data_IF_195549753121
#
_entry.id   IF_195549753121
#
_cell.length_a   1.000
_cell.length_b   1.000
_cell.length_c   1.000
_cell.angle_alpha   90.00
_cell.angle_beta   90.00
_cell.angle_gamma   90.00
#
_symmetry.space_group_name_H-M   'P 1'
#
loop_
_entity.id
_entity.type
_entity.pdbx_description
1 polymer ?
#
# COMPACT_ATOMS: atom_id res chain seq x y z
N UNK A 1 17.42 9.06 -19.70
CA UNK A 1 17.91 9.71 -20.80
C UNK A 1 16.22 9.59 -21.34
N UNK A 2 16.50 11.49 -21.82
CA UNK A 2 15.30 11.71 -23.21
C UNK A 2 15.63 11.11 -24.21
N UNK A 3 14.95 10.92 -25.45
CA UNK A 3 14.41 10.29 -26.31
C UNK A 3 15.91 10.64 -27.38
N UNK A 4 15.96 11.76 -27.47
CA UNK A 4 17.33 11.70 -28.12
C UNK A 4 18.99 11.61 -27.67
N UNK A 5 18.97 11.09 -26.25
CA UNK A 5 20.23 10.93 -25.92
C UNK A 5 20.02 9.63 -25.62
N UNK A 6 18.97 8.68 -25.95
CA UNK A 6 19.37 7.51 -26.41
C UNK A 6 19.74 6.68 -27.56
N UNK A 7 20.39 5.95 -27.68
CA UNK A 7 20.74 4.99 -29.09
C UNK A 7 21.81 5.75 -29.70
N UNK A 8 22.86 6.43 -28.54
CA UNK A 8 24.05 6.66 -29.59
C UNK A 8 25.18 5.96 -29.29
N UNK A 9 25.89 5.59 -30.11
CA UNK A 9 26.71 4.77 -30.38
C UNK A 9 27.90 5.66 -29.66
N UNK A 10 28.84 5.72 -28.74
CA UNK A 10 30.25 6.71 -28.33
C UNK A 10 31.21 6.52 -29.63
N UNK A 11 31.77 7.16 -30.14
CA UNK A 11 32.88 7.10 -31.18
C UNK A 11 34.05 6.38 -30.49
N UNK A 12 34.45 6.30 -29.28
CA UNK A 12 35.16 5.41 -28.70
C UNK A 12 35.24 3.85 -29.02
N UNK A 13 33.95 3.57 -29.04
CA UNK A 13 33.53 2.08 -29.49
C UNK A 13 33.27 2.16 -30.40
N UNK A 14 32.98 2.94 -31.29
CA UNK A 14 33.28 3.39 -33.13
C UNK A 14 34.51 2.81 -33.59
N UNK A 15 35.76 3.44 -32.91
CA UNK A 15 36.91 3.40 -33.57
C UNK A 15 37.71 1.95 -33.19
N UNK A 16 37.06 1.23 -31.77
CA UNK A 16 37.82 0.23 -31.38
C UNK A 16 36.87 -0.96 -32.12
N UNK A 17 35.88 -0.94 -33.35
CA UNK A 17 35.37 -1.70 -34.01
C UNK A 17 35.51 -1.74 -35.24
N UNK A 18 36.13 -2.32 -35.28
CA UNK A 18 36.33 -3.16 -37.08
C UNK A 18 34.83 -3.27 -37.98
N UNK A 19 33.98 -4.19 -37.00
CA UNK A 19 32.96 -4.36 -37.85
C UNK A 19 31.95 -2.99 -38.25
N UNK A 20 31.86 -1.90 -36.81
CA UNK A 20 31.10 -1.21 -36.79
C UNK A 20 31.85 -0.31 -37.96
N UNK A 21 32.86 -0.03 -37.84
CA UNK A 21 34.27 1.27 -38.79
C UNK A 21 33.30 0.16 -40.51
N UNK A 22 33.26 -1.01 -40.33
CA UNK A 22 33.06 -1.67 -42.04
C UNK A 22 31.56 -1.62 -42.73
N UNK A 23 30.14 -1.33 -41.28
CA UNK A 23 29.21 -0.87 -41.77
C UNK A 23 28.46 0.61 -42.14
N UNK A 24 29.69 1.44 -41.44
CA UNK A 24 29.48 2.60 -41.94
C UNK A 24 30.23 3.00 -43.29
N UNK A 25 31.29 1.89 -44.30
CA UNK A 25 31.75 2.07 -45.28
C UNK A 25 30.93 1.41 -46.03
N UNK A 26 30.02 0.31 -45.83
CA UNK A 26 28.99 -0.23 -47.10
C UNK A 26 27.61 0.05 -46.89
N UNK A 27 27.20 1.55 -46.41
CA UNK A 27 26.49 1.98 -45.75
C UNK A 27 24.95 0.88 -45.48
N UNK A 28 25.61 -0.28 -44.41
CA UNK A 28 25.02 -0.46 -44.30
C UNK A 28 23.74 -0.24 -42.70
N UNK A 29 22.61 0.10 -43.42
CA UNK A 29 21.95 1.40 -43.07
C UNK A 29 20.10 0.23 -42.15
N UNK A 30 20.76 -0.63 -42.48
CA UNK A 30 19.60 -1.96 -41.79
C UNK A 30 19.84 -1.73 -40.73
N UNK A 31 21.23 -1.94 -40.08
CA UNK A 31 22.15 -1.97 -38.77
C UNK A 31 22.13 -0.56 -37.87
N UNK A 32 22.86 0.06 -38.55
CA UNK A 32 23.57 1.26 -37.48
C UNK A 32 23.15 2.78 -39.13
N UNK A 33 22.73 3.86 -38.40
CA UNK A 33 23.32 5.14 -39.10
C UNK A 33 23.16 6.30 -38.42
N UNK A 34 23.65 7.43 -39.17
CA UNK A 34 24.56 8.67 -39.28
C UNK A 34 23.61 9.63 -39.15
N UNK A 35 23.35 10.38 -38.36
CA UNK A 35 22.20 11.37 -38.04
C UNK A 35 23.17 12.53 -38.61
N UNK A 36 22.23 13.53 -38.67
CA UNK A 36 23.10 15.07 -39.79
C UNK A 36 23.78 15.60 -38.86
N UNK A 37 24.42 15.38 -37.51
CA UNK A 37 25.20 16.20 -36.17
C UNK A 37 26.32 14.66 -36.11
N UNK A 38 26.42 13.81 -37.31
CA UNK A 38 27.73 12.66 -37.10
C UNK A 38 27.67 12.07 -36.25
N UNK A 39 26.05 11.69 -35.50
CA UNK A 39 26.27 11.13 -34.39
C UNK A 39 25.73 9.76 -34.98
N UNK A 40 26.30 8.45 -34.51
CA UNK A 40 25.68 7.21 -34.93
C UNK A 40 25.21 6.38 -33.93
N UNK A 41 23.80 5.69 -34.80
CA UNK A 41 23.19 4.98 -34.12
C UNK A 41 22.91 3.83 -34.39
N UNK A 42 22.11 2.66 -33.51
CA UNK A 42 21.57 1.68 -34.41
C UNK A 42 19.95 1.80 -34.42
N UNK A 43 19.80 0.69 -36.03
CA UNK A 43 18.47 0.75 -36.60
C UNK A 43 17.70 1.13 -35.43
N UNK A 44 16.23 1.92 -35.47
CA UNK A 44 15.26 2.30 -34.77
C UNK A 44 14.24 0.68 -34.71
N UNK A 45 14.49 -0.43 -35.28
CA UNK A 45 13.87 -1.53 -35.35
C UNK A 45 13.92 -2.44 -34.13
N UNK A 46 15.49 -2.14 -33.63
CA UNK A 46 15.75 -2.78 -32.81
C UNK A 46 15.22 -2.41 -31.51
N UNK A 47 14.60 -3.83 -30.79
CA UNK A 47 13.95 -3.64 -29.23
C UNK A 47 14.35 -4.27 -28.50
N UNK A 48 15.71 -5.42 -28.39
CA UNK A 48 16.63 -5.81 -27.45
C UNK A 48 17.37 -6.39 -28.75
N UNK A 49 18.48 -7.30 -28.01
CA UNK A 49 19.48 -7.97 -28.82
C UNK A 49 19.39 -9.38 -29.76
N UNK A 50 17.92 -9.65 -29.44
CA UNK A 50 17.57 -11.02 -30.13
C UNK A 50 17.43 -10.29 -31.59
N UNK A 51 16.62 -9.37 -31.61
CA UNK A 51 16.34 -9.05 -33.00
C UNK A 51 17.77 -8.04 -33.96
N UNK A 52 18.33 -7.71 -33.14
CA UNK A 52 20.05 -7.49 -33.44
C UNK A 52 19.90 -8.55 -34.09
N UNK A 53 20.75 -9.89 -33.29
CA UNK A 53 21.54 -10.80 -33.54
C UNK A 53 20.79 -11.67 -34.86
N UNK A 54 19.12 -11.49 -35.07
CA UNK A 54 18.73 -12.75 -36.03
C UNK A 54 19.19 -11.62 -37.41
N UNK A 55 18.87 -9.99 -37.16
CA UNK A 55 19.46 -9.48 -38.47
C UNK A 55 21.16 -9.44 -38.79
N UNK A 56 21.86 -9.70 -37.79
CA UNK A 56 22.99 -9.73 -38.06
C UNK A 56 23.76 -11.21 -38.81
N UNK A 57 22.59 -11.94 -38.51
CA UNK A 57 22.83 -13.50 -38.96
C UNK A 57 22.73 -13.75 -40.14
N UNK A 58 21.62 -12.57 -40.83
CA UNK A 58 21.17 -12.40 -42.52
C UNK A 58 22.84 -11.63 -43.33
N UNK A 59 23.39 -10.91 -42.57
CA UNK A 59 24.45 -10.89 -43.24
C UNK A 59 25.74 -11.53 -43.68
N UNK A 60 26.16 -11.62 -44.74
CA UNK A 60 27.23 -12.76 -45.41
C UNK A 60 28.29 -12.23 -45.00
N UNK A 61 29.47 -13.09 -44.20
CA UNK A 61 30.40 -12.58 -44.00
C UNK A 61 30.88 -11.83 -42.47
N UNK A 62 29.95 -12.46 -42.05
CA UNK A 62 30.33 -11.97 -40.41
C UNK A 62 30.64 -13.14 -39.68
N UNK A 63 31.89 -13.08 -39.22
CA UNK A 63 32.15 -13.92 -37.90
C UNK A 63 31.26 -14.38 -36.47
N UNK A 64 31.13 -14.82 -35.93
CA UNK A 64 30.57 -15.15 -34.48
C UNK A 64 31.16 -14.12 -33.39
N UNK A 65 32.23 -13.81 -33.98
CA UNK A 65 32.86 -13.14 -33.26
C UNK A 65 33.10 -11.48 -33.67
N UNK A 66 32.43 -11.25 -34.95
CA UNK A 66 31.59 -9.94 -35.23
C UNK A 66 30.52 -9.67 -34.36
N UNK A 67 29.96 -10.38 -34.59
CA UNK A 67 28.08 -10.67 -34.23
C UNK A 67 28.27 -10.72 -32.82
N UNK A 68 29.13 -11.40 -31.75
CA UNK A 68 29.36 -10.90 -30.70
C UNK A 68 29.84 -9.46 -30.40
N UNK A 69 30.51 -9.04 -30.83
CA UNK A 69 31.27 -7.46 -30.91
C UNK A 69 30.10 -6.47 -30.60
N UNK A 70 29.86 -6.77 -31.70
CA UNK A 70 28.35 -5.91 -31.88
C UNK A 70 26.98 -5.38 -31.18
N UNK A 71 26.69 -7.37 -30.68
CA UNK A 71 25.49 -7.66 -29.21
C UNK A 71 26.14 -7.07 -28.13
N UNK A 72 27.46 -7.08 -27.92
CA UNK A 72 28.58 -6.53 -26.60
C UNK A 72 28.42 -4.57 -27.06
N UNK A 73 28.66 -3.97 -27.86
CA UNK A 73 28.45 -2.82 -27.87
C UNK A 73 26.50 -2.32 -27.64
N UNK A 74 25.79 -3.18 -28.43
CA UNK A 74 24.54 -2.60 -28.38
C UNK A 74 24.07 -2.86 -26.75
N UNK A 75 24.58 -4.13 -26.11
CA UNK A 75 24.44 -3.88 -24.49
C UNK A 75 25.39 -2.93 -23.64
N UNK A 76 26.36 -2.07 -24.20
CA UNK A 76 26.86 -0.93 -23.32
C UNK A 76 26.37 0.00 -23.35
N UNK A 77 25.67 0.02 -24.70
CA UNK A 77 24.40 1.33 -24.77
C UNK A 77 23.10 0.96 -23.72
N UNK A 78 22.43 0.10 -24.16
CA UNK A 78 21.06 -0.10 -23.78
C UNK A 78 21.10 -0.89 -22.20
N UNK A 79 21.93 -1.40 -21.93
CA UNK A 79 21.93 -2.05 -20.49
C UNK A 79 20.89 -2.70 -20.22
N UNK A 80 20.86 -3.75 -20.76
CA UNK A 80 19.44 -4.41 -20.92
C UNK A 80 19.43 -5.79 -19.89
N UNK A 81 20.80 -5.86 -19.31
CA UNK A 81 21.00 -6.96 -18.23
C UNK A 81 20.85 -5.87 -16.93
N UNK A 82 20.32 -4.92 -16.88
CA UNK A 82 19.88 -4.29 -15.59
C UNK A 82 18.43 -4.12 -15.79
N UNK A 83 17.63 -4.83 -16.77
CA UNK A 83 16.27 -4.30 -17.12
C UNK A 83 15.17 -5.40 -15.86
N UNK A 84 15.06 -4.77 -15.12
CA UNK A 84 13.98 -5.88 -13.72
C UNK A 84 12.76 -5.79 -14.46
N UNK A 85 11.90 -5.43 -15.31
CA UNK A 85 10.99 -5.38 -16.12
C UNK A 85 10.17 -3.50 -16.38
N UNK A 86 8.98 -3.79 -16.12
CA UNK A 86 8.50 -2.52 -16.85
C UNK A 86 8.36 -1.19 -15.95
N UNK A 87 8.90 -1.41 -14.43
CA UNK A 87 8.53 -0.53 -13.43
C UNK A 87 9.46 0.71 -13.70
N UNK A 88 10.49 0.06 -13.94
CA UNK A 88 11.92 1.63 -14.57
C UNK A 88 11.69 2.18 -15.65
N UNK A 89 10.49 1.75 -16.58
CA UNK A 89 10.43 2.12 -17.99
C UNK A 89 9.07 2.53 -18.32
N UNK A 90 8.28 3.17 -17.14
CA UNK A 90 6.97 3.54 -17.54
C UNK A 90 6.78 4.81 -16.08
N UNK A 91 5.37 5.52 -16.34
CA UNK A 91 5.08 6.48 -15.26
C UNK A 91 4.04 6.76 -14.51
N UNK A 92 3.10 5.49 -14.69
CA UNK A 92 1.80 5.20 -13.95
C UNK A 92 2.17 4.04 -13.80
N UNK A 93 1.26 3.47 -12.41
CA UNK A 93 0.51 1.98 -12.15
C UNK A 93 1.89 1.71 -10.95
N UNK A 94 2.45 0.80 -11.50
CA UNK A 94 4.30 0.57 -10.26
C UNK A 94 5.10 1.20 -11.29
N UNK A 95 5.01 2.20 -12.06
CA UNK A 95 6.13 3.07 -12.72
C UNK A 95 6.81 3.45 -11.86
N UNK A 96 8.01 4.66 -12.49
CA UNK A 96 8.44 5.73 -11.72
C UNK A 96 7.68 6.86 -10.78
N UNK A 97 7.50 7.07 -10.14
CA UNK A 97 7.03 8.23 -9.62
C UNK A 97 5.83 8.33 -9.24
N UNK A 98 5.19 7.27 -9.43
CA UNK A 98 3.75 6.42 -8.84
C UNK A 98 3.17 5.80 -7.26
N UNK A 99 2.87 6.33 -6.55
CA UNK A 99 2.62 5.53 -4.94
C UNK A 99 1.51 4.57 -5.41
N UNK A 100 2.13 3.47 -5.32
CA UNK A 100 0.94 2.33 -5.16
C UNK A 100 0.10 2.09 -3.86
N UNK A 101 -0.54 2.11 -3.20
CA UNK A 101 -1.36 2.36 -1.96
C UNK A 101 -1.48 1.11 -1.27
N UNK A 102 -1.54 -0.08 -2.08
CA UNK A 102 -1.76 -1.18 -1.52
C UNK A 102 -0.62 -1.91 -0.44
N UNK A 103 0.67 -1.39 -1.38
CA UNK A 103 1.76 -1.09 -0.14
C UNK A 103 1.99 -0.52 0.87
N UNK A 104 1.99 0.84 0.73
CA UNK A 104 1.55 1.94 1.67
C UNK A 104 0.62 1.41 3.20
N UNK A 105 -0.32 0.52 2.21
CA UNK A 105 -1.50 0.30 3.35
C UNK A 105 -0.62 -0.66 4.20
N UNK A 106 0.60 -1.79 3.56
CA UNK A 106 1.15 -2.66 4.33
C UNK A 106 2.04 -2.81 5.13
N UNK A 107 2.70 -1.35 4.77
CA UNK A 107 3.50 -0.49 5.60
C UNK A 107 3.01 0.01 7.13
N UNK A 108 1.61 0.81 6.66
CA UNK A 108 0.99 1.22 7.92
C UNK A 108 0.60 -0.28 8.72
N UNK A 109 0.36 -1.06 8.43
CA UNK A 109 -0.01 -2.41 8.94
C UNK A 109 0.89 -2.85 9.76
N UNK A 110 2.17 -3.09 9.32
CA UNK A 110 3.69 -3.05 9.66
C UNK A 110 3.94 -2.40 10.59
N UNK A 111 3.77 -1.33 10.70
CA UNK A 111 4.56 -0.37 11.88
C UNK A 111 2.71 -0.42 13.09
N UNK A 112 1.70 -0.66 12.51
CA UNK A 112 0.61 -1.17 13.67
C UNK A 112 1.43 -2.38 14.67
N UNK A 113 1.89 -3.08 13.83
CA UNK A 113 1.94 -4.80 14.69
C UNK A 113 2.95 -4.31 14.87
N UNK A 114 4.60 -3.37 14.84
CA UNK A 114 5.58 -3.42 15.53
C UNK A 114 5.40 -2.82 16.75
N UNK A 115 4.24 -1.57 16.67
CA UNK A 115 3.85 -1.00 17.87
C UNK A 115 3.27 -1.24 18.83
N UNK A 116 2.07 -1.74 18.77
CA UNK A 116 1.21 -3.38 19.27
C UNK A 116 2.23 -4.64 20.04
N UNK A 117 3.40 -5.02 19.63
CA UNK A 117 4.43 -5.99 20.05
C UNK A 117 5.88 -5.39 20.28
N UNK A 118 5.71 -4.17 20.50
CA UNK A 118 7.41 -3.17 21.10
C UNK A 118 6.83 -3.56 22.14
N UNK A 119 7.83 -3.37 23.58
CA UNK A 119 7.83 -3.02 24.61
C UNK A 119 6.91 -2.28 25.71
N UNK A 120 6.56 -2.07 26.75
CA UNK A 120 5.85 -0.79 26.83
C UNK A 120 6.62 0.29 27.70
N UNK A 121 7.84 -0.80 27.91
CA UNK A 121 9.39 0.21 28.59
C UNK A 121 9.71 0.97 27.79
N UNK A 122 9.50 1.21 26.82
CA UNK A 122 10.72 1.76 25.39
C UNK A 122 9.63 3.39 25.27
N UNK A 123 9.42 3.93 25.99
CA UNK A 123 8.47 5.15 25.66
C UNK A 123 9.22 5.65 24.98
N UNK A 124 10.37 6.10 24.15
CA UNK A 124 10.64 6.91 23.20
C UNK A 124 10.03 6.22 21.89
N UNK A 125 10.76 4.70 21.40
CA UNK A 125 10.49 3.55 20.56
C UNK A 125 8.90 4.21 20.01
N UNK A 126 7.60 4.36 21.48
CA UNK A 126 6.56 4.03 20.93
C UNK A 126 5.95 4.91 20.51
N UNK A 127 6.45 6.20 21.30
CA UNK A 127 6.42 7.58 20.85
C UNK A 127 6.75 7.78 18.72
N UNK A 128 7.62 7.78 18.73
CA UNK A 128 8.63 7.89 17.38
C UNK A 128 7.46 6.56 16.71
N UNK A 129 7.46 5.30 17.00
CA UNK A 129 6.33 4.04 15.76
C UNK A 129 4.81 4.78 15.74
N UNK A 130 3.93 5.52 16.91
CA UNK A 130 3.04 6.65 17.15
C UNK A 130 3.03 7.72 15.97
N UNK A 131 4.26 8.50 15.84
CA UNK A 131 4.58 9.39 15.00
C UNK A 131 4.05 8.51 13.48
N UNK A 132 5.01 8.07 13.01
CA UNK A 132 5.23 7.05 12.23
C UNK A 132 4.12 6.29 11.81
N UNK A 133 3.30 5.89 12.30
CA UNK A 133 1.41 5.56 12.54
C UNK A 133 0.97 6.20 11.44
N UNK A 134 0.58 7.58 12.58
CA UNK A 134 -0.12 8.47 11.82
C UNK A 134 0.37 9.32 10.74
N UNK A 135 1.69 9.82 10.52
CA UNK A 135 2.36 10.39 9.12
C UNK A 135 2.03 9.31 8.15
N UNK A 136 2.02 7.98 8.34
CA UNK A 136 1.14 7.56 7.02
C UNK A 136 0.05 7.19 6.85
N UNK A 137 -0.88 6.95 8.00
CA UNK A 137 -2.19 7.34 7.93
C UNK A 137 -2.95 8.69 7.17
N UNK A 138 -2.16 10.17 7.59
CA UNK A 138 -2.47 11.22 6.87
C UNK A 138 -1.48 10.99 5.61
N UNK A 139 -1.26 9.99 4.99
CA UNK A 139 -0.73 9.86 3.73
C UNK A 139 -1.41 9.60 2.90
N UNK A 140 -2.14 8.52 3.39
CA UNK A 140 -3.66 7.70 3.07
C UNK A 140 -3.99 8.84 2.45
N UNK A 141 -4.74 9.95 2.77
CA UNK A 141 -5.16 10.93 2.38
C UNK A 141 -6.52 11.19 2.46
N UNK A 142 -7.29 9.93 3.65
CA UNK A 142 -9.01 10.84 3.94
C UNK A 142 -9.18 12.16 4.36
N UNK A 143 -8.25 12.44 4.90
CA UNK A 143 -8.14 14.26 4.90
C UNK A 143 -7.72 15.01 4.09
N UNK A 144 -7.41 14.41 3.10
CA UNK A 144 -6.51 15.84 2.15
C UNK A 144 -7.68 16.26 1.36
N UNK A 145 -7.72 17.30 0.56
CA UNK A 145 -8.62 17.90 -0.31
C UNK A 145 -8.96 17.37 -1.37
N UNK A 146 -10.42 16.93 -2.03
CA UNK A 146 -10.39 15.95 -2.89
C UNK A 146 -9.29 16.93 -4.28
N UNK A 147 -9.15 18.45 -4.51
CA UNK A 147 -8.36 19.02 -5.41
C UNK A 147 -6.81 18.22 -5.59
N UNK A 148 -6.51 17.70 -4.29
CA UNK A 148 -4.96 17.45 -3.89
C UNK A 148 -5.18 16.02 -4.18
N UNK A 149 -6.37 15.34 -3.89
CA UNK A 149 -6.44 13.89 -3.78
C UNK A 149 -6.50 13.24 -5.51
N UNK A 150 -7.33 14.35 -6.09
CA UNK A 150 -8.31 13.67 -7.06
C UNK A 150 -9.22 12.88 -7.67
N UNK A 151 -10.19 13.10 -6.20
CA UNK A 151 -11.31 12.28 -6.12
C UNK A 151 -11.56 12.75 -5.05
N UNK A 152 -12.95 12.00 -4.75
CA UNK A 152 -13.32 11.73 -3.14
C UNK A 152 -12.27 11.09 -2.36
N UNK A 153 -11.56 11.56 -1.14
CA UNK A 153 -11.08 10.89 -0.32
C UNK A 153 -11.06 9.40 0.02
N UNK A 154 -12.32 9.49 0.48
CA UNK A 154 -12.90 8.12 1.08
C UNK A 154 -13.25 7.01 0.28
N UNK A 155 -12.90 7.35 -1.10
CA UNK A 155 -13.15 5.88 -1.88
C UNK A 155 -11.42 5.60 -2.10
N UNK A 156 -11.04 4.07 -2.14
CA UNK A 156 -9.92 3.54 -2.28
C UNK A 156 -9.36 3.76 -3.70
N UNK A 157 -8.16 3.90 -4.10
CA UNK A 157 -7.59 3.73 -5.56
C UNK A 157 -6.40 3.08 -5.55
N UNK A 158 -6.38 2.50 -6.07
CA UNK A 158 -5.18 1.53 -6.52
C UNK A 158 -3.17 2.36 -6.42
N UNK A 159 -3.30 3.96 -6.95
CA UNK A 159 -2.43 4.43 -7.25
C UNK A 159 -2.72 5.63 -7.49
N UNK A 160 -1.57 6.69 -7.25
CA UNK A 160 -1.20 8.26 -7.61
C UNK A 160 0.29 8.25 -8.34
N UNK A 161 0.09 8.51 -10.19
CA UNK A 161 1.26 8.96 -10.48
C UNK A 161 1.65 10.31 -10.22
N UNK A 162 2.90 10.74 -10.11
CA UNK A 162 3.47 12.16 -9.91
C UNK A 162 2.68 13.18 -10.73
N UNK A 163 2.08 12.67 -12.14
CA UNK A 163 1.51 13.36 -13.12
C UNK A 163 0.17 14.03 -12.84
N UNK A 164 -0.77 13.34 -11.82
CA UNK A 164 -2.48 13.16 -11.49
C UNK A 164 -3.11 12.75 -10.11
N UNK A 165 -4.41 12.71 -9.95
CA UNK A 165 -4.59 12.23 -8.90
C UNK A 165 -5.03 10.80 -8.78
N UNK A 166 -5.44 10.24 -7.77
CA UNK A 166 -5.89 8.88 -7.72
C UNK A 166 -6.37 7.82 -8.79
N UNK A 167 -5.69 6.73 -9.35
CA UNK A 167 -6.15 6.33 -10.11
C UNK A 167 -6.67 4.83 -10.01
N UNK A 168 -7.72 4.32 -10.77
CA UNK A 168 -8.20 2.94 -10.33
C UNK A 168 -8.88 2.60 -9.36
N UNK A 169 -10.34 2.92 -9.22
CA UNK A 169 -10.93 3.02 -7.94
C UNK A 169 -11.58 1.97 -7.26
N UNK A 170 -11.89 1.64 -5.99
CA UNK A 170 -12.32 0.49 -5.91
C UNK A 170 -11.80 -0.54 -5.33
N UNK A 171 -11.87 -1.66 -6.03
CA UNK A 171 -11.42 -2.82 -5.68
C UNK A 171 -10.29 -3.42 -5.89
N UNK A 172 -9.53 -2.52 -4.75
CA UNK A 172 -7.92 -2.68 -4.16
C UNK A 172 -7.37 -3.53 -3.47
N UNK A 173 -6.67 -4.32 -3.06
CA UNK A 173 -6.68 -5.10 -2.09
C UNK A 173 -6.02 -3.91 -0.54
N UNK A 174 -5.77 -2.79 -0.74
CA UNK A 174 -5.33 -1.54 0.26
C UNK A 174 -6.75 -1.85 1.33
N UNK A 175 -7.79 -1.83 1.06
CA UNK A 175 -8.87 -1.82 1.58
C UNK A 175 -9.15 -2.87 2.82
N UNK A 176 -8.34 -4.09 2.52
CA UNK A 176 -8.14 -5.24 3.53
C UNK A 176 -7.13 -4.63 4.73
N UNK A 177 -6.22 -4.16 3.77
CA UNK A 177 -4.99 -3.71 5.16
C UNK A 177 -5.32 -2.40 6.32
N UNK A 178 -5.97 -1.43 5.69
CA UNK A 178 -6.64 -0.53 6.38
C UNK A 178 -7.59 -0.66 7.11
N UNK A 179 -8.41 -1.72 6.80
CA UNK A 179 -9.68 -2.47 7.77
C UNK A 179 -8.97 -3.09 8.65
N UNK A 180 -7.73 -3.86 9.01
CA UNK A 180 -6.78 -4.56 9.42
C UNK A 180 -6.83 -3.53 10.76
N UNK A 181 -6.13 -2.77 9.98
CA UNK A 181 -5.35 -1.60 11.07
C UNK A 181 -6.36 -0.67 12.04
N UNK A 182 -7.65 -0.43 11.01
CA UNK A 182 -8.47 0.16 12.13
C UNK A 182 -9.02 -0.54 13.29
N UNK A 183 -8.95 -1.49 12.80
CA UNK A 183 -9.00 -2.63 14.25
C UNK A 183 -8.18 -2.84 15.05
N UNK A 184 -6.74 -2.23 14.91
CA UNK A 184 -5.71 -2.33 15.51
C UNK A 184 -5.47 -1.05 16.54
N UNK A 185 -6.34 0.08 15.68
CA UNK A 185 -6.58 1.71 16.10
C UNK A 185 -7.86 1.02 17.40
N UNK A 186 -8.61 0.84 16.87
CA UNK A 186 -9.74 0.40 17.49
C UNK A 186 -9.11 -0.12 19.41
N UNK A 187 -8.25 -1.03 19.32
CA UNK A 187 -7.45 -2.07 20.06
C UNK A 187 -8.23 -3.05 20.65
N UNK A 188 -9.05 -3.77 19.62
CA UNK A 188 -9.55 -4.91 19.16
C UNK A 188 -8.23 -5.75 19.17
N UNK A 189 -8.09 -6.88 20.37
CA UNK A 189 -7.03 -8.00 20.16
C UNK A 189 -7.39 -9.14 20.81
N UNK A 190 -7.05 -10.38 19.92
CA UNK A 190 -7.55 -11.44 20.10
C UNK A 190 -6.42 -12.96 21.13
N UNK A 191 -6.35 -13.08 21.75
CA UNK A 191 -5.60 -13.95 22.28
C UNK A 191 -5.85 -14.79 23.23
N UNK A 192 -5.30 -15.95 23.39
CA UNK A 192 -5.90 -16.84 23.90
C UNK A 192 -7.23 -17.62 24.12
N UNK A 193 -8.08 -16.95 22.89
CA UNK A 193 -9.72 -17.35 22.74
C UNK A 193 -10.07 -15.89 23.38
N UNK A 194 -9.85 -15.02 23.77
CA UNK A 194 -10.20 -13.64 24.56
C UNK A 194 -10.08 -12.96 23.44
N UNK A 195 -11.33 -11.89 24.14
CA UNK A 195 -11.01 -10.31 22.92
C UNK A 195 -10.73 -9.50 23.93
N UNK A 196 -10.08 -8.64 23.62
CA UNK A 196 -9.13 -7.41 24.65
C UNK A 196 -9.58 -6.54 24.21
N UNK A 197 -9.54 -5.36 24.87
CA UNK A 197 -10.09 -3.71 24.22
C UNK A 197 -8.50 -2.90 24.64
N UNK A 198 -7.77 -2.36 24.13
CA UNK A 198 -6.57 -2.06 24.62
C UNK A 198 -6.11 -0.64 23.30
N UNK A 199 -6.92 0.29 22.98
CA UNK A 199 -7.04 1.50 22.12
C UNK A 199 -5.65 2.63 22.53
N UNK A 200 -4.44 1.83 22.25
CA UNK A 200 -3.48 2.90 22.55
C UNK A 200 -2.87 3.57 21.39
N UNK A 201 -3.48 3.77 20.00
CA UNK A 201 -3.53 4.10 18.88
C UNK A 201 -5.06 5.23 18.57
N UNK A 202 -5.58 5.32 19.63
CA UNK A 202 -7.09 5.96 19.29
C UNK A 202 -6.90 7.50 19.71
N UNK A 203 -7.44 8.29 19.01
CA UNK A 203 -7.36 9.70 19.60
C UNK A 203 -8.73 9.94 19.84
N UNK A 204 -8.35 10.64 21.09
CA UNK A 204 -9.61 11.84 21.80
C UNK A 204 -10.59 12.40 20.92
N UNK A 205 -10.20 12.70 20.15
CA UNK A 205 -10.94 13.52 18.66
C UNK A 205 -11.89 12.61 17.98
N UNK A 206 -11.77 11.15 17.68
CA UNK A 206 -12.81 10.12 17.36
C UNK A 206 -14.20 10.05 18.27
N UNK A 207 -13.83 10.10 19.30
CA UNK A 207 -15.30 10.74 20.18
C UNK A 207 -15.99 11.54 19.89
N UNK A 208 -17.39 11.21 19.87
CA UNK A 208 -18.75 12.44 19.86
C UNK A 208 -18.74 13.36 20.60
N UNK A 209 -18.80 14.81 20.22
CA UNK A 209 -18.85 15.66 20.49
C UNK A 209 -19.94 15.96 21.35
N UNK A 210 -20.95 15.32 21.06
CA UNK A 210 -22.78 15.09 21.37
C UNK A 210 -23.63 14.12 21.08
N UNK A 211 -24.72 13.97 21.87
CA UNK A 211 -25.73 12.82 21.75
C UNK A 211 -25.95 12.43 20.20
N UNK A 212 -25.69 11.37 19.96
CA UNK A 212 -26.15 11.06 18.80
C UNK A 212 -26.76 9.22 18.76
N UNK A 213 -27.39 9.44 17.38
CA UNK A 213 -28.26 7.85 16.68
C UNK A 213 -27.02 6.71 16.05
N UNK A 214 -26.31 5.66 17.04
CA UNK A 214 -25.75 4.79 15.86
C UNK A 214 -26.76 3.43 15.30
N UNK A 215 -26.48 3.99 13.88
CA UNK A 215 -27.42 2.73 13.30
C UNK A 215 -26.59 1.43 12.37
N UNK A 216 -27.39 0.41 12.86
CA UNK A 216 -26.14 -0.67 12.65
C UNK A 216 -27.48 -1.61 12.20
N UNK A 217 -26.72 -3.04 11.63
CA UNK A 217 -27.58 -4.13 11.21
C UNK A 217 -27.42 -5.11 11.88
N UNK A 218 -27.82 -5.58 13.08
CA UNK A 218 -27.71 -6.79 13.98
C UNK A 218 -27.38 -8.31 13.26
N UNK A 219 -27.43 -9.16 14.17
CA UNK A 219 -27.07 -10.70 13.67
C UNK A 219 -27.94 -11.31 13.02
N UNK A 220 -29.41 -10.69 13.13
CA UNK A 220 -30.04 -11.56 12.26
C UNK A 220 -30.48 -10.46 10.82
N UNK A 221 -29.91 -9.51 10.73
CA UNK A 221 -29.76 -8.54 9.57
C UNK A 221 -30.75 -7.47 9.70
N UNK A 222 -31.27 -7.13 10.93
CA UNK A 222 -31.80 -6.21 11.03
C UNK A 222 -31.52 -5.14 11.70
N UNK A 223 -32.14 -3.96 10.80
CA UNK A 223 -31.53 -2.54 10.93
C UNK A 223 -32.40 -1.98 12.50
N UNK A 224 -31.45 -1.72 13.02
CA UNK A 224 -31.17 -1.27 14.04
C UNK A 224 -31.01 -0.12 14.51
N UNK A 225 -31.37 1.10 15.64
CA UNK A 225 -30.52 1.93 16.09
C UNK A 225 -30.24 2.33 17.49
N UNK A 226 -29.28 2.78 18.01
CA UNK A 226 -28.87 2.34 19.18
C UNK A 226 -28.40 4.00 19.53
N UNK A 227 -28.81 4.94 20.84
CA UNK A 227 -28.62 6.28 21.19
C UNK A 227 -26.99 5.77 22.07
N UNK A 228 -26.12 6.87 21.70
CA UNK A 228 -24.95 6.83 22.12
C UNK A 228 -25.03 8.49 22.61
N UNK A 229 -24.14 8.37 23.44
CA UNK A 229 -23.90 9.59 24.62
C UNK A 229 -22.66 10.48 24.19
N UNK A 230 -22.40 11.78 24.57
CA UNK A 230 -21.46 12.90 24.06
C UNK A 230 -20.09 12.06 25.07
N UNK A 231 -18.86 12.05 24.44
CA UNK A 231 -17.66 11.53 25.00
C UNK A 231 -17.49 9.36 24.56
N UNK A 232 -18.99 9.52 23.49
CA UNK A 232 -18.66 7.85 23.11
C UNK A 232 -18.16 7.97 21.97
N UNK A 233 -17.88 6.26 21.28
CA UNK A 233 -17.75 5.67 19.81
C UNK A 233 -18.59 4.57 20.22
N UNK A 234 -19.02 4.20 18.50
CA UNK A 234 -19.49 2.83 18.56
C UNK A 234 -18.89 2.37 17.46
N UNK A 235 -18.82 1.13 17.54
CA UNK A 235 -18.69 0.12 16.27
C UNK A 235 -18.98 -1.05 16.57
N UNK A 236 -18.95 -1.98 15.62
CA UNK A 236 -19.42 -3.75 15.55
C UNK A 236 -18.10 -4.67 15.39
N UNK A 237 -18.36 -5.38 16.21
CA UNK A 237 -17.36 -6.41 16.33
C UNK A 237 -18.25 -8.18 15.98
N UNK A 238 -18.16 -8.69 15.08
CA UNK A 238 -18.87 -9.82 14.38
C UNK A 238 -20.33 -9.63 14.56
N UNK A 239 -20.83 -8.33 14.40
CA UNK A 239 -21.86 -7.57 14.22
C UNK A 239 -22.24 -7.75 15.53
N UNK A 240 -21.37 -7.50 16.80
CA UNK A 240 -22.13 -7.31 18.15
C UNK A 240 -21.70 -5.77 18.48
N UNK A 241 -22.68 -4.90 18.42
CA UNK A 241 -22.27 -3.16 18.71
C UNK A 241 -21.44 -3.22 19.98
N UNK A 242 -20.14 -2.26 20.02
CA UNK A 242 -19.05 -2.00 21.12
C UNK A 242 -19.53 -0.50 21.19
N UNK A 243 -19.49 -0.20 22.39
CA UNK A 243 -19.50 1.47 22.93
C UNK A 243 -18.09 1.51 23.40
N UNK A 244 -17.85 2.21 23.05
CA UNK A 244 -16.24 2.99 23.83
C UNK A 244 -17.06 4.54 24.59
N UNK A 245 -16.91 4.53 25.66
CA UNK A 245 -17.49 5.64 26.56
C UNK A 245 -16.09 6.33 27.55
N UNK A 246 -15.78 7.13 27.59
CA UNK A 246 -14.56 7.72 28.61
C UNK A 246 -15.17 7.89 29.81
N UNK A 247 -14.53 7.67 30.54
CA UNK A 247 -14.79 7.40 31.94
C UNK A 247 -13.08 7.32 32.89
N UNK A 248 -13.42 7.08 34.24
CA UNK A 248 -12.36 7.63 35.42
C UNK A 248 -11.50 6.19 36.11
N UNK A 249 -12.38 4.98 35.03
CA UNK A 249 -11.78 3.48 35.46
C UNK A 249 -12.39 2.70 33.91
N UNK A 250 -11.26 2.01 34.07
CA UNK A 250 -11.51 0.77 32.89
C UNK A 250 -12.09 -0.21 33.44
N UNK A 251 -13.28 -0.73 32.45
CA UNK A 251 -14.48 -1.39 32.59
C UNK A 251 -15.19 -2.14 31.78
N UNK A 252 -15.43 -3.43 31.27
CA UNK A 252 -16.69 -3.74 30.23
C UNK A 252 -17.93 -4.20 31.06
N UNK A 253 -18.54 -3.79 30.49
CA UNK A 253 -20.45 -4.34 31.02
C UNK A 253 -21.37 -5.47 30.06
N UNK A 254 -21.09 -6.38 29.64
CA UNK A 254 -22.06 -6.92 28.81
C UNK A 254 -23.51 -7.09 28.91
N UNK A 255 -24.18 -6.70 27.95
CA UNK A 255 -25.77 -7.00 28.70
C UNK A 255 -25.83 -8.46 26.71
N UNK A 256 -26.77 -9.09 27.51
CA UNK A 256 -26.87 -10.56 27.03
C UNK A 256 -28.59 -9.99 27.01
N UNK A 257 -28.79 -11.09 25.89
CA UNK A 257 -30.75 -11.30 25.26
C UNK A 257 -31.34 -11.65 26.27
N UNK A 258 -30.78 -12.42 27.59
CA UNK A 258 -31.74 -12.32 28.59
C UNK A 258 -31.96 -11.85 29.61
N UNK A 259 -31.67 -10.69 29.31
CA UNK A 259 -31.73 -9.21 30.37
C UNK A 259 -30.52 -9.20 31.44
N UNK A 260 -29.70 -10.06 31.02
CA UNK A 260 -28.88 -10.57 32.41
C UNK A 260 -27.51 -9.21 31.90
N UNK A 261 -26.49 -9.51 32.90
CA UNK A 261 -25.62 -8.18 32.34
C UNK A 261 -24.49 -8.90 33.11
N UNK A 262 -23.23 -8.81 32.92
CA UNK A 262 -21.80 -9.34 33.56
C UNK A 262 -21.43 -7.92 33.00
N UNK A 263 -20.11 -7.61 34.18
CA UNK A 263 -19.34 -6.81 34.29
C UNK A 263 -18.08 -6.87 34.78
N UNK A 264 -17.01 -6.65 34.14
CA UNK A 264 -15.79 -7.01 34.11
C UNK A 264 -14.83 -5.61 34.67
N UNK A 265 -13.87 -6.10 35.58
CA UNK A 265 -12.57 -5.12 35.87
C UNK A 265 -11.34 -5.20 34.58
N UNK A 266 -11.62 -3.83 34.25
CA UNK A 266 -10.35 -3.59 33.40
C UNK A 266 -11.32 -3.93 31.79
N UNK A 267 -10.28 -4.51 30.79
CA UNK A 267 -10.44 -4.00 29.37
C UNK A 267 -10.32 -5.16 28.95
N UNK A 268 -10.55 -7.01 29.23
CA UNK A 268 -10.40 -7.93 28.81
C UNK A 268 -11.83 -9.14 29.33
N UNK A 269 -12.75 -9.81 27.81
CA UNK A 269 -13.82 -10.61 27.87
C UNK A 269 -12.94 -11.81 28.62
N UNK A 270 -14.02 -12.22 28.99
CA UNK A 270 -13.72 -14.06 29.14
C UNK A 270 -13.77 -14.78 28.08
N UNK A 271 -13.37 -16.19 28.12
CA UNK A 271 -13.13 -16.99 26.80
C UNK A 271 -14.88 -17.03 26.76
N UNK A 272 -15.47 -17.49 27.58
CA UNK A 272 -17.03 -17.73 27.26
C UNK A 272 -17.93 -17.10 25.82
N UNK A 273 -17.77 -15.43 26.83
CA UNK A 273 -18.18 -14.24 26.00
C UNK A 273 -17.63 -14.20 24.94
N UNK A 274 -16.22 -14.13 24.86
CA UNK A 274 -15.12 -14.11 23.44
C UNK A 274 -15.54 -14.88 22.26
N UNK A 275 -16.04 -16.39 23.08
CA UNK A 275 -16.99 -17.66 21.73
C UNK A 275 -17.92 -17.42 21.25
N UNK A 276 -18.76 -16.58 22.59
CA UNK A 276 -20.15 -16.37 21.95
C UNK A 276 -20.05 -15.07 20.78
N UNK A 277 -19.42 -14.27 21.14
CA UNK A 277 -19.48 -12.99 19.57
C UNK A 277 -18.72 -14.22 18.84
N UNK A 278 -17.85 -14.63 18.74
CA UNK A 278 -17.07 -15.10 17.09
C UNK A 278 -18.08 -16.08 16.44
N UNK A 279 -18.56 -17.09 17.22
CA UNK A 279 -19.63 -17.70 16.97
C UNK A 279 -20.88 -17.11 16.57
N UNK A 280 -21.06 -15.92 16.59
CA UNK A 280 -22.03 -15.36 16.83
C UNK A 280 -23.84 -15.86 16.50
N UNK A 281 -23.34 -16.50 18.04
CA UNK A 281 -24.68 -16.69 19.16
C UNK A 281 -25.53 -15.95 19.14
N UNK A 282 -25.74 -14.84 19.16
CA UNK A 282 -27.08 -13.85 19.17
C UNK A 282 -27.18 -13.89 20.72
N UNK A 283 -26.42 -14.75 21.81
CA UNK A 283 -26.19 -14.23 23.31
C UNK A 283 -26.29 -13.04 23.94
N UNK A 284 -24.70 -12.18 23.07
CA UNK A 284 -24.26 -10.75 23.40
C UNK A 284 -25.10 -9.91 22.54
N UNK A 285 -26.06 -9.42 23.26
CA UNK A 285 -26.62 -7.72 22.44
C UNK A 285 -26.15 -6.92 22.30
N UNK A 286 -24.75 -6.66 23.47
CA UNK A 286 -24.18 -5.42 23.67
C UNK A 286 -22.98 -5.41 24.34
N UNK A 287 -22.07 -4.53 24.14
CA UNK A 287 -20.85 -4.32 24.77
C UNK A 287 -20.37 -2.97 25.16
N UNK A 288 -20.34 -2.62 26.24
CA UNK A 288 -19.77 -1.01 26.63
C UNK A 288 -18.82 -1.47 27.25
N UNK A 289 -17.83 -0.73 26.98
CA UNK A 289 -16.33 -0.43 27.35
C UNK A 289 -15.89 1.09 27.93
N UNK A 290 -15.95 0.71 29.24
CA UNK A 290 -15.31 2.36 29.69
C UNK A 290 -13.88 2.20 29.49
N UNK A 291 -13.42 3.60 28.65
CA UNK A 291 -11.91 4.06 28.62
C UNK A 291 -11.27 4.77 29.82
N UNK A 292 -10.60 4.77 30.29
CA UNK A 292 -9.60 6.03 31.04
C UNK A 292 -9.34 6.75 29.96
N UNK A 293 -9.44 7.94 30.44
CA UNK A 293 -8.93 9.04 29.38
C UNK A 293 -7.60 9.54 29.26
N UNK A 294 -7.00 8.63 28.03
CA UNK A 294 -5.07 8.37 27.44
C UNK A 294 -5.06 9.86 27.59
#
# INVERSE_FOLDING_TARGET
>A
PHFYEKNIIPTALVNESEVISRFLREDQNNIIDIDVDGKIHFNSKFRNAGILKQELQDINELSNQDIQEVLDIYEAIFDHQSFTGRSGTFFKYEGLGSIYWHMVSKLLLAVNDLYLSSNSDDEQLLTELKSIYYDIREGIGIHKNPGLYGAFPTDPYSHTPAHCGVQQPGMTGQVKEDFISRFGELGVQISNGKISFQPSLLEISEFIESDQNFVFYNIHGEKTTLPIKKNSLAFTLAQVPVIYTLSEQNSIRVNFNNDSVKEYDGLDLCKEVSNSVFNREGKVIKIEVNLIKV
#
